data_IF_075963130390
#
_entry.id   IF_075963130390
#
_cell.length_a   1.000
_cell.length_b   1.000
_cell.length_c   1.000
_cell.angle_alpha   90.00
_cell.angle_beta   90.00
_cell.angle_gamma   90.00
#
_symmetry.space_group_name_H-M   'P 1'
#
loop_
_entity.id
_entity.type
_entity.pdbx_description
1 polymer ?
#
# COMPACT_ATOMS: atom_id res chain seq x y z
N UNK A 1 -19.51 -41.01 28.66
CA UNK A 1 -18.36 -40.49 27.80
C UNK A 1 -16.71 -41.28 28.84
N UNK A 2 -15.84 -41.79 27.90
CA UNK A 2 -15.00 -43.06 28.63
C UNK A 2 -13.98 -41.83 28.92
N UNK A 3 -13.19 -42.91 29.38
CA UNK A 3 -11.91 -42.50 30.44
C UNK A 3 -10.78 -41.91 29.35
N UNK A 4 -10.72 -41.83 28.14
CA UNK A 4 -10.30 -41.16 26.73
C UNK A 4 -10.39 -39.54 26.99
N UNK A 5 -11.33 -38.97 27.08
CA UNK A 5 -12.34 -37.71 26.97
C UNK A 5 -11.08 -37.15 28.08
N UNK A 6 -11.27 -37.31 29.05
CA UNK A 6 -10.86 -36.82 30.25
C UNK A 6 -9.05 -36.47 30.15
N UNK A 7 -8.63 -37.39 29.36
CA UNK A 7 -7.19 -36.87 29.43
C UNK A 7 -6.31 -35.87 28.48
N UNK A 8 -7.40 -35.25 27.51
CA UNK A 8 -6.62 -34.05 26.68
C UNK A 8 -6.67 -32.55 27.72
N UNK A 9 -7.90 -32.86 28.85
CA UNK A 9 -8.44 -31.68 29.06
C UNK A 9 -7.72 -31.45 30.84
N UNK A 10 -6.77 -32.72 30.87
CA UNK A 10 -5.78 -32.76 31.95
C UNK A 10 -4.61 -32.39 32.06
N UNK A 11 -3.75 -32.15 30.64
CA UNK A 11 -2.10 -31.76 30.31
C UNK A 11 -2.08 -30.48 30.89
N UNK A 12 -1.25 -30.34 31.29
CA UNK A 12 -0.55 -29.29 31.76
C UNK A 12 0.01 -28.03 30.48
N UNK A 13 -0.59 -26.79 31.12
CA UNK A 13 -0.52 -25.75 30.19
C UNK A 13 0.67 -25.25 28.80
N UNK A 14 1.67 -26.04 29.52
CA UNK A 14 2.53 -25.80 28.64
C UNK A 14 2.70 -27.02 27.43
N UNK A 15 2.32 -27.69 27.63
CA UNK A 15 2.09 -29.59 27.07
C UNK A 15 0.46 -28.82 26.22
N UNK A 16 -0.30 -27.92 26.57
CA UNK A 16 -1.42 -27.48 25.96
C UNK A 16 -0.62 -26.64 24.74
N UNK A 17 0.11 -25.78 25.22
CA UNK A 17 0.41 -24.19 24.51
C UNK A 17 1.51 -24.96 23.28
N UNK A 18 2.48 -26.00 23.42
CA UNK A 18 2.87 -26.85 22.44
C UNK A 18 1.93 -27.67 21.68
N UNK A 19 0.97 -28.38 22.14
CA UNK A 19 -0.16 -28.56 20.66
C UNK A 19 -0.75 -27.91 20.08
N UNK A 20 -1.31 -26.73 20.90
CA UNK A 20 -1.99 -25.31 20.25
C UNK A 20 -1.22 -24.79 18.87
N UNK A 21 0.10 -25.34 19.43
CA UNK A 21 1.07 -24.44 18.46
C UNK A 21 1.28 -24.66 17.28
N UNK A 22 0.50 -26.37 17.01
CA UNK A 22 0.66 -26.85 15.86
C UNK A 22 -1.01 -26.79 14.80
N UNK A 23 -2.08 -26.40 15.75
CA UNK A 23 -3.24 -25.91 14.69
C UNK A 23 -2.83 -24.91 14.45
N UNK A 24 -4.10 -24.76 13.17
CA UNK A 24 -4.25 -23.43 12.74
C UNK A 24 -5.43 -22.57 13.52
N UNK A 25 -5.48 -21.60 12.71
CA UNK A 25 -6.25 -20.48 13.67
C UNK A 25 -7.57 -21.00 13.61
N UNK A 26 -8.56 -21.52 12.60
CA UNK A 26 -9.85 -21.91 12.51
C UNK A 26 -9.92 -23.01 13.65
N UNK A 27 -8.95 -24.36 13.34
CA UNK A 27 -8.88 -25.13 14.56
C UNK A 27 -8.68 -24.69 16.28
N UNK A 28 -7.77 -23.45 16.38
CA UNK A 28 -8.00 -22.83 17.51
C UNK A 28 -9.30 -22.36 18.12
N UNK A 29 -10.20 -21.54 17.47
CA UNK A 29 -11.45 -21.10 16.95
C UNK A 29 -12.36 -21.95 17.66
N UNK A 30 -11.83 -23.32 17.18
CA UNK A 30 -13.33 -24.66 17.40
C UNK A 30 -12.93 -25.12 18.98
N UNK A 31 -11.55 -24.90 18.97
CA UNK A 31 -11.34 -25.69 20.31
C UNK A 31 -11.48 -25.18 21.53
N UNK A 32 -11.34 -23.35 21.63
CA UNK A 32 -12.45 -22.54 22.75
C UNK A 32 -13.36 -23.19 22.95
N UNK A 33 -14.24 -23.52 21.99
CA UNK A 33 -15.86 -23.49 21.93
C UNK A 33 -15.59 -25.62 22.57
N UNK A 34 -14.97 -25.90 22.80
CA UNK A 34 -15.46 -27.58 23.49
C UNK A 34 -15.76 -27.31 25.23
N UNK A 35 -14.16 -26.74 25.58
CA UNK A 35 -14.94 -26.42 27.11
C UNK A 35 -14.27 -24.95 27.70
N UNK A 36 -14.64 -24.54 28.95
CA UNK A 36 -14.23 -23.38 29.32
C UNK A 36 -12.64 -23.03 29.75
N UNK A 37 -11.94 -24.23 30.16
CA UNK A 37 -10.54 -24.64 30.05
C UNK A 37 -10.00 -24.02 29.01
N UNK A 38 -10.13 -24.70 27.50
CA UNK A 38 -9.40 -24.32 26.46
C UNK A 38 -10.20 -22.83 26.36
N UNK A 39 -11.64 -22.26 26.07
CA UNK A 39 -11.76 -21.49 26.47
C UNK A 39 -10.68 -19.90 27.18
N UNK A 40 -11.01 -20.17 28.56
CA UNK A 40 -9.75 -19.30 29.02
C UNK A 40 -8.72 -19.85 28.74
N UNK A 41 -7.82 -20.62 28.38
CA UNK A 41 -6.36 -20.93 27.80
C UNK A 41 -6.13 -20.21 26.68
N UNK A 42 -7.07 -20.27 25.81
CA UNK A 42 -7.07 -19.17 24.32
C UNK A 42 -7.49 -17.84 24.32
N UNK A 43 -7.83 -17.32 25.37
CA UNK A 43 -8.41 -16.07 25.52
C UNK A 43 -6.45 -15.74 26.05
N UNK A 44 -5.97 -16.36 26.66
CA UNK A 44 -4.52 -15.86 27.03
C UNK A 44 -3.52 -15.39 25.39
N UNK A 45 -2.93 -14.57 25.83
CA UNK A 45 -2.00 -13.92 24.60
C UNK A 45 -0.84 -14.87 23.99
N UNK A 46 -0.34 -15.96 25.19
CA UNK A 46 0.95 -16.48 24.43
C UNK A 46 1.03 -17.48 22.87
N UNK A 47 -0.26 -18.05 22.69
CA UNK A 47 -0.06 -18.64 21.63
C UNK A 47 -0.66 -17.93 20.80
N UNK A 48 -1.46 -16.51 20.82
CA UNK A 48 -1.74 -15.68 19.57
C UNK A 48 -0.46 -14.53 19.24
N UNK A 49 -0.44 -13.98 20.84
CA UNK A 49 1.52 -13.27 20.34
C UNK A 49 2.80 -13.69 19.11
N UNK A 50 3.04 -14.77 19.06
CA UNK A 50 3.72 -15.65 18.45
C UNK A 50 3.01 -15.60 17.02
N UNK A 51 1.87 -15.66 16.63
CA UNK A 51 1.09 -16.23 15.50
C UNK A 51 0.43 -14.81 14.87
N UNK A 52 0.69 -13.50 15.14
CA UNK A 52 0.11 -12.58 14.61
C UNK A 52 1.49 -11.38 14.51
N UNK A 53 2.81 -11.68 14.89
CA UNK A 53 3.69 -11.45 14.21
C UNK A 53 4.29 -11.36 12.64
N UNK A 54 4.13 -12.18 12.00
CA UNK A 54 4.06 -12.80 10.94
C UNK A 54 2.69 -13.44 9.68
N UNK A 55 1.99 -13.42 10.37
CA UNK A 55 0.88 -13.22 9.47
C UNK A 55 0.22 -12.21 8.75
N UNK A 56 0.01 -12.60 6.99
CA UNK A 56 -0.72 -11.51 5.95
C UNK A 56 -1.86 -10.44 6.66
N UNK A 57 -1.68 -9.20 5.81
CA UNK A 57 -2.45 -7.85 6.19
C UNK A 57 -2.56 -7.50 7.03
N UNK A 58 -2.16 -8.00 8.41
CA UNK A 58 -3.08 -7.33 10.03
C UNK A 58 -1.22 -6.52 10.69
N UNK A 59 -0.23 -6.85 9.87
CA UNK A 59 1.41 -6.34 10.77
C UNK A 59 0.82 -4.70 11.08
N UNK A 60 1.32 -4.55 12.55
CA UNK A 60 1.01 -3.36 12.95
C UNK A 60 2.13 -3.07 14.40
N UNK A 61 3.12 -4.00 14.13
CA UNK A 61 4.32 -3.31 14.66
C UNK A 61 5.14 -2.50 13.69
N UNK A 62 4.74 -2.27 12.61
CA UNK A 62 5.77 -1.32 11.59
C UNK A 62 4.85 0.01 12.01
N UNK A 63 5.71 1.11 12.56
CA UNK A 63 5.27 2.24 12.69
C UNK A 63 4.06 3.06 11.64
N UNK A 64 4.79 3.15 10.72
CA UNK A 64 4.28 3.50 8.72
C UNK A 64 2.83 2.96 8.79
N UNK A 65 2.23 1.41 9.26
CA UNK A 65 1.76 1.03 9.17
C UNK A 65 0.49 0.82 10.46
N UNK A 66 0.71 1.73 11.35
CA UNK A 66 0.12 2.19 12.82
C UNK A 66 -0.52 3.34 12.48
N UNK A 67 0.51 3.71 11.87
CA UNK A 67 0.03 5.36 11.30
C UNK A 67 -1.28 5.58 10.10
N UNK A 68 -0.97 4.56 9.96
CA UNK A 68 -2.56 4.07 8.79
C UNK A 68 -3.52 3.47 9.37
N UNK A 69 -3.19 3.05 10.01
CA UNK A 69 -4.20 1.51 10.93
C UNK A 69 -5.17 2.79 11.97
N UNK A 70 -6.38 2.54 12.02
CA UNK A 70 -7.50 3.74 12.32
C UNK A 70 -7.73 2.61 14.00
N UNK A 71 -7.85 0.89 14.13
CA UNK A 71 -8.26 -0.17 15.21
C UNK A 71 -6.98 -0.89 15.12
N UNK A 72 -6.07 -0.49 16.78
CA UNK A 72 -5.28 -1.35 16.97
C UNK A 72 -5.48 -3.04 17.62
N UNK A 73 -5.26 -3.79 16.86
CA UNK A 73 -5.85 -5.33 16.81
C UNK A 73 -4.99 -6.12 17.89
N UNK A 74 -5.59 -6.70 19.31
CA UNK A 74 -5.33 -7.53 19.64
C UNK A 74 -4.40 -8.80 18.96
N UNK A 75 -3.36 -9.55 19.44
CA UNK A 75 -3.26 -11.09 18.72
C UNK A 75 -4.28 -11.27 18.22
N UNK A 76 -5.02 -11.76 19.15
CA UNK A 76 -6.07 -12.84 18.34
C UNK A 76 -6.97 -12.48 17.67
N UNK A 77 -7.38 -11.07 17.23
CA UNK A 77 -7.91 -10.13 16.48
C UNK A 77 -7.28 -10.34 15.15
N UNK A 78 -5.67 -9.90 15.04
CA UNK A 78 -4.91 -9.89 14.21
C UNK A 78 -5.02 -11.17 13.43
N UNK A 79 -4.89 -12.23 14.26
CA UNK A 79 -5.47 -13.90 13.42
C UNK A 79 -6.53 -14.15 12.87
N UNK A 80 -7.27 -14.02 13.51
CA UNK A 80 -8.87 -13.91 12.61
C UNK A 80 -9.35 -12.80 12.06
N UNK A 81 -8.61 -11.66 11.92
CA UNK A 81 -8.37 -10.41 10.73
C UNK A 81 -7.73 -11.08 9.52
N UNK A 82 -6.83 -11.65 9.33
CA UNK A 82 -5.86 -12.36 8.67
C UNK A 82 -6.58 -13.93 7.79
N UNK A 83 -7.47 -14.98 8.69
CA UNK A 83 -7.96 -15.35 7.98
C UNK A 83 -9.29 -14.80 7.04
N UNK A 84 -9.80 -14.18 7.42
CA UNK A 84 -10.96 -12.96 6.35
C UNK A 84 -10.26 -12.59 5.13
N UNK A 85 -9.36 -11.96 5.17
CA UNK A 85 -8.20 -11.80 4.18
C UNK A 85 -7.76 -13.19 3.45
N UNK A 86 -7.12 -13.78 3.46
CA UNK A 86 -7.04 -14.81 3.13
C UNK A 86 -8.39 -15.44 2.30
N UNK A 87 -9.26 -15.67 3.00
CA UNK A 87 -10.45 -16.76 3.00
C UNK A 87 -11.60 -15.68 1.84
N UNK A 88 -11.35 -14.36 1.85
CA UNK A 88 -11.72 -13.58 0.72
C UNK A 88 -13.19 -13.40 1.56
N UNK A 89 -13.71 -13.36 2.95
CA UNK A 89 -14.80 -13.07 3.27
C UNK A 89 -14.62 -11.22 3.46
N UNK A 90 -15.35 -10.75 2.80
CA UNK A 90 -15.42 -9.01 3.01
C UNK A 90 -17.06 -8.51 2.45
N UNK A 91 -17.01 -7.09 2.92
CA UNK A 91 -18.34 -6.28 2.44
C UNK A 91 -17.82 -5.27 1.43
N UNK A 92 -18.23 -5.29 0.28
CA UNK A 92 -17.43 -4.35 -0.49
C UNK A 92 -19.05 -3.09 -0.58
N UNK A 93 -18.30 -1.87 -0.70
CA UNK A 93 -18.80 -0.72 -0.37
C UNK A 93 -18.14 0.48 -1.64
N UNK A 94 -19.25 0.92 -2.44
CA UNK A 94 -19.03 1.74 -3.18
C UNK A 94 -18.97 3.06 -2.53
N UNK A 95 -17.72 3.90 -2.21
CA UNK A 95 -17.60 5.26 -1.25
C UNK A 95 -17.76 6.38 -2.17
N UNK A 96 -17.08 6.16 -3.36
CA UNK A 96 -17.64 7.53 -4.64
C UNK A 96 -17.44 6.77 -5.45
N UNK A 97 -18.88 7.67 -6.95
CA UNK A 97 -18.78 7.15 -7.94
C UNK A 97 -18.95 8.13 -8.58
N UNK A 98 -18.43 8.30 -10.05
CA UNK A 98 -18.68 9.03 -11.16
C UNK A 98 -18.54 8.72 -12.49
N UNK A 99 -19.01 9.56 -13.32
CA UNK A 99 -19.30 9.02 -14.78
C UNK A 99 -18.16 9.20 -15.79
N UNK A 100 -17.28 10.43 -15.53
CA UNK A 100 -15.89 10.72 -16.07
C UNK A 100 -14.98 9.60 -15.82
N UNK A 101 -13.91 9.18 -16.86
CA UNK A 101 -12.54 8.50 -16.37
C UNK A 101 -11.80 9.44 -16.04
N UNK A 102 -11.10 8.97 -14.63
CA UNK A 102 -10.16 9.47 -14.49
C UNK A 102 -8.65 8.42 -14.17
N UNK A 103 -7.17 8.90 -14.10
CA UNK A 103 -6.46 8.03 -13.41
C UNK A 103 -6.37 8.74 -11.89
N UNK A 104 -6.95 7.99 -11.04
CA UNK A 104 -6.97 9.14 -9.25
C UNK A 104 -6.02 8.12 -8.61
N UNK A 105 -5.15 8.73 -7.98
CA UNK A 105 -4.39 8.66 -7.03
C UNK A 105 -4.63 8.51 -5.17
N UNK A 106 -4.28 7.83 -4.36
CA UNK A 106 -4.91 7.76 -2.87
C UNK A 106 -3.93 7.47 -2.13
N UNK A 107 -3.95 8.46 -0.93
CA UNK A 107 -3.43 8.10 0.51
C UNK A 107 -4.01 7.89 1.73
N UNK A 108 -3.83 6.95 2.35
CA UNK A 108 -4.91 6.66 3.45
C UNK A 108 -3.61 7.52 4.72
N UNK A 109 -4.24 7.80 5.89
CA UNK A 109 -4.26 7.88 6.91
C UNK A 109 -4.55 7.76 8.14
N UNK A 110 -4.52 7.42 9.30
CA UNK A 110 -5.37 6.79 10.46
C UNK A 110 -6.93 7.75 10.07
N UNK A 111 -6.89 8.67 10.27
CA UNK A 111 -8.40 9.27 10.32
C UNK A 111 -8.72 10.16 8.79
N UNK A 112 -7.99 10.10 8.19
CA UNK A 112 -8.30 10.72 7.15
C UNK A 112 -7.73 9.93 5.49
N UNK A 113 -8.62 10.45 4.59
CA UNK A 113 -8.24 9.75 2.96
C UNK A 113 -8.14 10.66 2.46
N UNK A 114 -7.01 10.49 1.32
CA UNK A 114 -6.89 11.41 -0.05
C UNK A 114 -6.86 10.98 -0.96
N UNK A 115 -7.77 11.65 -2.05
CA UNK A 115 -8.39 11.04 -3.05
C UNK A 115 -7.85 12.02 -4.34
N UNK A 116 -7.62 11.82 -5.23
CA UNK A 116 -7.13 12.61 -6.30
C UNK A 116 -8.40 12.53 -7.30
N UNK A 117 -9.44 12.96 -7.53
CA UNK A 117 -10.20 13.60 -8.33
C UNK A 117 -10.03 14.11 -9.79
N UNK A 118 -9.36 13.94 -11.05
CA UNK A 118 -9.35 14.62 -11.81
C UNK A 118 -8.27 15.87 -11.75
N UNK A 119 -8.52 16.77 -11.98
CA UNK A 119 -7.64 17.80 -11.58
C UNK A 119 -7.34 18.76 -9.74
N UNK A 120 -8.41 17.66 -9.08
CA UNK A 120 -8.60 18.13 -7.75
C UNK A 120 -7.88 17.40 -6.62
N UNK A 121 -7.70 17.67 -5.58
CA UNK A 121 -6.92 16.42 -4.52
C UNK A 121 -8.39 16.90 -3.30
N UNK A 122 -8.97 15.72 -3.04
CA UNK A 122 -10.17 15.60 -1.54
C UNK A 122 -9.77 14.78 -0.66
N UNK A 123 -10.18 15.50 0.94
CA UNK A 123 -9.83 14.86 1.88
C UNK A 123 -10.78 14.88 2.14
N UNK A 124 -10.83 13.30 2.73
CA UNK A 124 -12.38 12.83 3.53
C UNK A 124 -11.72 12.21 4.81
N UNK A 125 -12.52 12.46 5.16
CA UNK A 125 -12.95 12.24 7.49
C UNK A 125 -13.21 10.75 7.01
N UNK A 126 -12.32 9.81 7.53
CA UNK A 126 -12.42 8.50 7.90
C UNK A 126 -13.24 8.21 9.35
N UNK A 127 -14.74 7.30 9.19
CA UNK A 127 -15.44 7.05 9.87
C UNK A 127 -14.81 5.73 10.97
N UNK A 128 -16.07 5.32 11.70
CA UNK A 128 -14.87 3.93 12.76
C UNK A 128 -15.07 2.82 12.17
N UNK A 129 -16.41 2.56 10.87
CA UNK A 129 -16.14 1.77 10.17
C UNK A 129 -15.86 1.69 8.66
N UNK A 130 -15.05 2.36 8.98
CA UNK A 130 -14.19 2.88 7.93
C UNK A 130 -14.62 3.45 6.46
N UNK A 131 -16.25 3.79 6.32
CA UNK A 131 -16.55 4.78 5.44
C UNK A 131 -15.89 5.49 5.64
N UNK A 132 -16.48 6.51 4.74
CA UNK A 132 -15.80 8.10 4.13
C UNK A 132 -17.36 8.89 4.89
N UNK A 133 -16.63 10.38 6.05
CA UNK A 133 -17.83 11.32 6.14
C UNK A 133 -18.50 12.12 4.73
N UNK A 134 -19.77 12.35 4.96
CA UNK A 134 -20.54 12.78 4.33
C UNK A 134 -19.74 13.80 3.43
N UNK A 135 -19.23 15.26 4.05
CA UNK A 135 -18.73 16.25 3.78
C UNK A 135 -17.20 15.84 3.51
N UNK A 136 -16.75 16.41 2.12
CA UNK A 136 -15.48 16.74 2.34
C UNK A 136 -14.70 17.59 3.04
N UNK A 137 -13.63 17.73 3.61
CA UNK A 137 -12.95 18.20 4.60
C UNK A 137 -12.22 19.47 4.36
N UNK A 138 -11.62 18.97 3.03
CA UNK A 138 -10.67 19.89 2.28
C UNK A 138 -10.60 19.26 0.81
N UNK A 139 -10.83 20.19 -0.23
CA UNK A 139 -11.02 20.45 -1.37
C UNK A 139 -9.41 21.08 -2.18
N UNK A 140 -8.26 20.27 -2.51
CA UNK A 140 -7.31 21.50 -3.10
C UNK A 140 -7.69 21.74 -4.37
N UNK A 141 -7.51 23.11 -5.13
CA UNK A 141 -7.84 23.15 -6.32
C UNK A 141 -6.34 23.91 -7.03
N UNK A 142 -5.62 23.84 -7.62
CA UNK A 142 -4.59 24.36 -8.45
C UNK A 142 -4.76 23.68 -9.71
N UNK A 143 -4.45 22.80 -10.29
CA UNK A 143 -3.99 22.20 -11.57
C UNK A 143 -4.93 22.27 -12.62
N UNK A 144 -4.95 22.68 -14.03
CA UNK A 144 -5.60 22.73 -14.90
C UNK A 144 -5.48 21.24 -15.43
N UNK A 145 -5.10 20.02 -15.10
CA UNK A 145 -5.42 18.90 -16.00
C UNK A 145 -5.42 18.04 -14.47
N UNK A 146 -5.36 16.81 -14.70
CA UNK A 146 -5.60 15.80 -13.94
C UNK A 146 -4.28 15.58 -13.10
N UNK A 147 -4.60 15.32 -11.92
CA UNK A 147 -3.20 14.92 -10.69
C UNK A 147 -3.09 13.57 -10.91
N UNK A 148 -1.29 13.34 -11.34
CA UNK A 148 -1.27 12.03 -11.63
C UNK A 148 -0.44 11.20 -10.59
N UNK A 149 -0.37 12.00 -9.43
CA UNK A 149 0.23 11.79 -7.92
C UNK A 149 0.50 12.75 -7.33
N UNK A 150 0.11 12.75 -6.19
CA UNK A 150 0.36 13.30 -4.61
C UNK A 150 0.79 12.24 -3.68
N UNK A 151 1.37 13.25 -2.79
CA UNK A 151 2.11 12.56 -1.31
C UNK A 151 2.17 13.93 -0.22
N UNK A 152 1.44 13.29 0.57
CA UNK A 152 0.87 13.98 1.96
C UNK A 152 2.09 13.58 2.92
N UNK A 153 2.70 14.74 3.49
CA UNK A 153 4.15 14.16 4.93
C UNK A 153 3.83 15.45 5.49
N UNK A 154 4.42 15.08 6.86
CA UNK A 154 4.98 16.51 7.49
C UNK A 154 4.28 17.94 7.38
N UNK A 155 2.59 17.36 7.23
CA UNK A 155 1.75 18.66 7.36
C UNK A 155 1.69 19.51 5.54
N UNK A 156 2.28 18.94 4.71
CA UNK A 156 2.40 19.37 3.37
C UNK A 156 1.59 18.44 2.63
N UNK A 157 1.13 18.89 1.26
CA UNK A 157 0.44 17.85 0.51
C UNK A 157 1.81 18.46 -0.90
N UNK A 158 1.97 17.90 -1.48
CA UNK A 158 3.21 18.36 -2.97
C UNK A 158 1.94 17.11 -4.11
N UNK A 159 1.52 17.94 -4.84
CA UNK A 159 1.18 17.11 -6.30
C UNK A 159 1.74 17.36 -7.62
N UNK A 160 1.88 16.52 -8.73
CA UNK A 160 2.16 16.70 -9.86
C UNK A 160 0.86 16.71 -10.56
N UNK A 161 0.94 17.42 -11.55
CA UNK A 161 -0.35 17.30 -12.70
C UNK A 161 0.21 17.00 -14.01
N UNK A 162 -1.00 16.81 -14.80
CA UNK A 162 -0.79 16.09 -16.29
C UNK A 162 -0.49 17.60 -17.16
N UNK A 163 -0.63 18.49 -16.62
CA UNK A 163 -0.54 20.26 -17.21
C UNK A 163 1.01 20.20 -17.09
N UNK A 164 1.90 19.40 -15.97
CA UNK A 164 3.08 19.74 -16.13
C UNK A 164 3.61 20.96 -15.12
N UNK A 165 2.82 20.85 -14.17
CA UNK A 165 2.91 21.60 -12.93
C UNK A 165 2.90 21.04 -11.74
N UNK A 166 3.69 21.46 -10.72
CA UNK A 166 3.36 21.25 -9.32
C UNK A 166 3.11 22.11 -8.32
N UNK A 167 1.89 21.49 -7.41
CA UNK A 167 1.32 22.75 -6.11
C UNK A 167 1.68 21.91 -5.10
N UNK A 168 1.83 22.71 -4.52
CA UNK A 168 2.17 22.37 -3.19
C UNK A 168 0.78 23.24 -1.88
N UNK A 169 0.28 22.65 -1.37
CA UNK A 169 -0.46 23.18 -0.13
C UNK A 169 -0.46 22.90 1.39
N UNK A 170 -0.91 23.31 2.30
CA UNK A 170 -0.69 23.27 3.57
C UNK A 170 -1.89 21.95 4.15
N UNK A 171 -1.19 20.72 4.53
CA UNK A 171 -2.50 19.54 4.99
C UNK A 171 -3.38 20.12 5.77
N UNK A 172 -3.21 20.91 6.77
CA UNK A 172 -4.37 21.05 7.83
C UNK A 172 -5.72 21.90 6.97
N UNK A 173 -5.20 22.95 6.56
CA UNK A 173 -6.28 24.61 6.34
C UNK A 173 -6.48 24.36 4.83
N UNK A 174 -5.73 23.60 3.93
CA UNK A 174 -5.48 23.62 2.34
C UNK A 174 -4.93 25.10 1.83
N UNK A 175 -4.42 25.27 2.25
CA UNK A 175 -3.51 26.85 2.07
C UNK A 175 -2.86 26.54 1.07
N UNK A 176 -3.06 26.98 -0.20
CA UNK A 176 -1.66 27.11 -1.36
C UNK A 176 -0.82 27.89 -0.93
N UNK A 177 0.83 27.04 -1.07
CA UNK A 177 1.86 27.41 -0.69
C UNK A 177 2.89 27.86 -2.01
N UNK A 178 2.97 26.80 -2.40
CA UNK A 178 2.64 27.09 -4.43
C UNK A 178 1.97 26.62 -5.44
N UNK A 179 1.35 27.41 -6.32
CA UNK A 179 0.19 27.60 -6.96
C UNK A 179 0.88 27.08 -8.28
N UNK A 180 0.92 26.22 -8.85
CA UNK A 180 0.96 25.95 -10.46
C UNK A 180 2.44 26.33 -11.22
N UNK A 181 3.06 25.90 -9.80
CA UNK A 181 4.69 25.75 -10.68
C UNK A 181 5.06 25.12 -11.54
N UNK A 182 5.26 25.67 -12.66
CA UNK A 182 5.57 24.81 -14.31
C UNK A 182 6.90 24.29 -14.04
N UNK A 183 7.20 23.47 -13.99
CA UNK A 183 8.45 22.28 -13.75
C UNK A 183 8.62 21.74 -14.64
N UNK A 184 7.93 20.91 -15.31
CA UNK A 184 8.12 20.23 -17.09
C UNK A 184 7.35 20.89 -17.93
N UNK A 185 7.93 20.00 -19.12
CA UNK A 185 7.27 20.68 -20.38
C UNK A 185 5.95 19.52 -21.07
N UNK A 186 6.40 18.29 -19.86
CA UNK A 186 4.72 17.43 -20.05
C UNK A 186 4.51 17.16 -18.74
N UNK A 187 3.39 16.26 -18.70
CA UNK A 187 2.80 15.80 -17.46
C UNK A 187 3.90 15.44 -16.68
N UNK A 188 3.70 15.52 -15.22
CA UNK A 188 3.78 14.79 -14.11
C UNK A 188 3.29 13.72 -13.40
N UNK A 189 4.09 12.62 -14.33
CA UNK A 189 2.99 11.09 -13.52
C UNK A 189 3.33 10.88 -12.02
N UNK A 190 4.52 11.37 -11.59
CA UNK A 190 5.19 10.99 -10.10
C UNK A 190 5.99 12.05 -9.28
N UNK A 191 5.62 12.29 -8.29
CA UNK A 191 6.52 13.18 -7.13
C UNK A 191 6.42 12.17 -5.65
N UNK A 192 7.65 12.87 -5.34
CA UNK A 192 7.96 12.53 -3.89
C UNK A 192 8.81 13.65 -3.26
N UNK A 193 8.57 13.52 -2.02
CA UNK A 193 9.81 14.44 -1.50
C UNK A 193 10.08 14.14 0.06
N UNK A 194 10.85 14.74 0.27
CA UNK A 194 11.50 14.46 1.59
C UNK A 194 12.08 15.96 2.37
N UNK A 195 11.97 16.08 3.53
CA UNK A 195 11.96 17.83 3.94
C UNK A 195 11.69 18.86 3.31
N UNK A 196 12.70 19.45 2.82
CA UNK A 196 12.39 20.62 1.87
C UNK A 196 13.01 20.51 0.19
N UNK A 197 13.15 19.10 -0.14
CA UNK A 197 13.68 18.30 -1.30
C UNK A 197 12.14 17.83 -1.97
N UNK A 198 12.18 18.32 -3.54
CA UNK A 198 10.70 17.45 -3.66
C UNK A 198 11.26 17.27 -5.25
N UNK A 199 11.23 15.88 -5.54
CA UNK A 199 11.24 15.48 -6.72
C UNK A 199 10.20 15.12 -7.58
N UNK A 200 10.62 15.51 -8.87
CA UNK A 200 9.24 15.09 -9.77
C UNK A 200 9.75 14.20 -11.13
N UNK A 201 9.03 13.43 -11.55
CA UNK A 201 10.20 12.46 -12.78
C UNK A 201 8.17 12.77 -13.63
N UNK A 202 8.83 13.35 -14.54
CA UNK A 202 7.67 13.85 -16.02
C UNK A 202 8.14 12.84 -17.28
N UNK A 203 6.56 13.35 -18.08
CA UNK A 203 6.92 12.42 -19.23
C UNK A 203 8.02 13.39 -20.47
N UNK A 204 8.31 14.04 -19.93
CA UNK A 204 9.20 14.88 -20.62
C UNK A 204 10.85 14.30 -20.59
N UNK A 205 10.95 12.94 -20.07
CA UNK A 205 12.22 11.98 -19.71
C UNK A 205 13.46 12.47 -18.98
N UNK A 206 13.00 13.94 -17.86
CA UNK A 206 13.51 13.98 -16.91
C UNK A 206 12.77 13.99 -15.75
N UNK A 207 14.01 13.55 -14.52
CA UNK A 207 13.77 14.11 -12.99
C UNK A 207 14.27 15.22 -12.88
N UNK A 208 13.54 16.54 -12.02
CA UNK A 208 14.00 17.32 -11.71
C UNK A 208 14.02 17.18 -10.01
N UNK A 209 14.87 17.87 -9.45
CA UNK A 209 15.06 17.99 -8.01
C UNK A 209 14.88 19.25 -7.75
N UNK A 210 14.26 19.59 -6.45
CA UNK A 210 14.30 21.34 -6.13
C UNK A 210 13.89 21.20 -4.93
N UNK A 211 14.59 22.44 -4.38
CA UNK A 211 15.11 22.96 -2.90
C UNK A 211 14.38 23.55 -2.98
N UNK A 212 12.99 23.25 -1.79
CA UNK A 212 11.82 24.74 -1.15
C UNK A 212 12.62 25.13 -0.04
N UNK A 213 12.45 26.36 -0.17
CA UNK A 213 12.70 27.44 1.06
C UNK A 213 10.86 27.81 1.44
N UNK A 214 11.64 28.65 2.36
CA UNK A 214 10.07 29.29 2.41
C UNK A 214 9.53 30.69 1.77
N UNK A 215 10.18 31.04 1.00
CA UNK A 215 9.74 32.31 0.09
C UNK A 215 10.11 31.74 -1.21
N UNK A 216 11.10 30.81 -1.73
CA UNK A 216 11.59 30.88 -3.07
C UNK A 216 11.64 29.34 -2.77
N UNK A 217 12.07 28.70 -4.24
CA UNK A 217 12.16 27.51 -5.04
C UNK A 217 12.88 26.97 -5.90
N UNK A 218 14.23 26.60 -5.44
CA UNK A 218 15.09 26.68 -6.59
C UNK A 218 15.59 25.27 -7.44
N UNK A 219 15.72 25.57 -8.91
CA UNK A 219 15.59 23.93 -9.20
C UNK A 219 17.71 23.57 -9.19
N UNK A 220 17.62 22.33 -8.47
CA UNK A 220 19.14 21.97 -7.74
C UNK A 220 19.85 21.48 -9.10
N UNK A 221 19.22 20.22 -9.62
CA UNK A 221 19.54 19.95 -11.06
C UNK A 221 18.85 19.09 -11.74
N UNK A 222 19.25 18.85 -12.96
CA UNK A 222 18.02 18.57 -13.41
C UNK A 222 18.47 16.52 -14.17
N UNK A 223 18.31 15.50 -13.67
CA UNK A 223 18.41 13.84 -14.44
C UNK A 223 17.61 13.63 -15.56
N UNK A 224 18.50 13.72 -16.86
CA UNK A 224 18.17 12.85 -18.15
C UNK A 224 18.19 11.42 -18.38
N UNK A 225 17.15 11.12 -17.72
CA UNK A 225 16.65 9.47 -17.69
C UNK A 225 16.41 9.09 -19.27
N UNK A 226 15.73 9.99 -20.44
CA UNK A 226 15.90 9.55 -21.63
C UNK A 226 14.84 8.57 -22.14
N UNK A 227 14.10 8.02 -21.38
CA UNK A 227 12.64 7.73 -21.24
C UNK A 227 11.76 8.28 -20.27
N UNK A 228 10.25 7.98 -20.36
CA UNK A 228 9.44 8.39 -20.06
C UNK A 228 8.72 8.44 -17.99
N UNK A 229 9.23 8.73 -17.67
CA UNK A 229 9.30 8.33 -16.16
C UNK A 229 7.56 8.25 -15.67
N UNK A 230 7.33 7.10 -14.60
CA UNK A 230 6.22 6.87 -14.37
C UNK A 230 6.58 6.93 -12.92
N UNK A 231 7.26 6.56 -12.33
CA UNK A 231 7.28 6.13 -10.85
C UNK A 231 8.69 6.87 -10.28
N UNK A 232 8.43 7.51 -9.11
CA UNK A 232 9.64 8.29 -8.54
C UNK A 232 9.42 7.64 -6.84
N UNK A 233 10.36 7.40 -6.37
CA UNK A 233 10.52 7.58 -4.73
C UNK A 233 11.80 7.56 -4.19
N UNK A 234 11.83 8.70 -2.87
CA UNK A 234 12.82 8.64 -2.15
C UNK A 234 13.08 7.80 -1.23
N UNK A 235 14.48 7.15 -0.76
CA UNK A 235 14.61 6.10 -0.05
C UNK A 235 15.43 7.25 1.48
N UNK A 236 14.73 7.40 2.47
CA UNK A 236 15.29 8.66 2.81
C UNK A 236 16.20 8.59 3.71
N UNK A 237 16.77 6.74 3.87
CA UNK A 237 17.68 6.48 4.78
C UNK A 237 19.25 7.27 4.45
N UNK A 238 19.03 6.70 3.29
CA UNK A 238 20.49 6.87 2.14
C UNK A 238 20.27 7.73 1.31
N UNK A 239 19.38 9.00 0.96
CA UNK A 239 18.92 9.84 0.26
C UNK A 239 19.43 9.12 -1.13
N UNK A 240 18.98 7.96 -1.35
CA UNK A 240 18.59 7.62 -3.25
C UNK A 240 17.57 8.03 -3.32
N UNK A 241 17.57 8.16 -4.41
CA UNK A 241 16.71 8.84 -5.45
C UNK A 241 16.14 7.65 -6.21
N UNK A 242 14.72 6.85 -6.50
CA UNK A 242 14.71 5.68 -7.19
C UNK A 242 13.93 6.13 -8.76
N UNK A 243 13.68 5.91 -9.43
CA UNK A 243 13.21 6.28 -10.01
C UNK A 243 12.76 4.94 -11.40
N UNK A 244 11.51 5.00 -11.92
CA UNK A 244 11.00 3.94 -12.45
C UNK A 244 10.39 4.39 -14.30
N UNK A 245 10.73 3.82 -14.92
CA UNK A 245 10.86 4.38 -16.20
C UNK A 245 9.30 3.53 -17.05
N UNK A 246 9.07 3.76 -18.67
CA UNK A 246 8.48 3.06 -19.24
C UNK A 246 8.95 1.89 -19.69
N UNK A 247 10.30 1.89 -19.70
CA UNK A 247 11.14 1.05 -20.60
C UNK A 247 10.91 0.67 -22.14
N UNK A 248 10.83 2.10 -22.54
CA UNK A 248 11.11 2.34 -23.48
C UNK A 248 12.65 2.71 -24.30
N UNK A 249 13.39 3.03 -25.35
CA UNK A 249 14.59 3.60 -25.49
C UNK A 249 15.34 2.36 -25.26
N UNK A 250 15.45 1.01 -25.03
CA UNK A 250 16.64 0.25 -24.54
C UNK A 250 17.32 0.76 -23.33
N UNK A 251 16.40 1.63 -22.37
CA UNK A 251 17.36 2.35 -21.33
C UNK A 251 16.44 1.03 -20.14
N UNK A 252 17.36 0.75 -19.56
CA UNK A 252 16.82 -0.11 -17.98
C UNK A 252 16.06 0.84 -17.14
N UNK A 253 14.47 0.22 -17.27
CA UNK A 253 13.47 0.96 -16.32
C UNK A 253 13.75 1.17 -15.00
N UNK A 254 14.72 0.59 -13.97
CA UNK A 254 14.64 0.52 -12.89
C UNK A 254 16.12 1.41 -12.49
N UNK A 255 16.20 2.90 -12.09
CA UNK A 255 17.56 3.23 -12.06
C UNK A 255 17.49 3.80 -10.52
N UNK A 256 18.68 3.81 -9.97
CA UNK A 256 18.82 4.37 -8.55
C UNK A 256 19.79 5.42 -8.50
N UNK A 257 19.67 6.65 -8.47
CA UNK A 257 20.37 7.64 -8.46
C UNK A 257 21.01 8.27 -6.92
N UNK A 258 21.81 9.11 -6.63
CA UNK A 258 22.40 9.77 -5.39
C UNK A 258 21.69 11.14 -5.00
N UNK A 259 21.02 11.66 -4.23
CA UNK A 259 20.21 12.22 -4.50
C UNK A 259 21.12 14.02 -3.79
N UNK A 260 22.43 13.83 -3.66
CA UNK A 260 23.12 15.03 -3.24
C UNK A 260 23.98 15.63 -4.31
N UNK A 261 24.42 14.23 -5.71
CA UNK A 261 25.33 14.66 -6.71
C UNK A 261 24.52 14.93 -8.01
N UNK A 262 22.94 13.84 -7.96
CA UNK A 262 22.63 13.62 -9.12
C UNK A 262 23.00 12.48 -9.67
N UNK A 263 24.15 11.70 -9.63
CA UNK A 263 24.78 10.95 -10.54
C UNK A 263 24.29 9.60 -10.03
N UNK A 264 24.55 8.62 -11.01
CA UNK A 264 23.84 7.30 -10.68
C UNK A 264 24.59 6.21 -10.37
N UNK A 265 23.98 5.90 -9.15
CA UNK A 265 24.57 5.09 -8.21
C UNK A 265 24.17 3.40 -8.95
N UNK A 266 23.04 2.65 -8.88
CA UNK A 266 22.50 1.31 -9.45
C UNK A 266 21.84 1.35 -10.87
N UNK A 267 21.55 0.91 -11.43
CA UNK A 267 20.95 0.24 -12.45
C UNK A 267 20.72 -1.23 -11.64
N UNK A 268 19.06 -1.35 -11.57
CA UNK A 268 18.43 -2.67 -10.98
C UNK A 268 18.29 -3.47 -12.38
N UNK A 269 18.68 -4.44 -12.43
CA UNK A 269 18.49 -5.88 -13.06
C UNK A 269 19.33 -5.31 -14.38
N UNK A 270 19.81 -6.34 -14.82
CA UNK A 270 20.68 -6.24 -16.36
C UNK A 270 20.39 -6.71 -17.37
N UNK A 271 18.48 -7.77 -17.71
CA UNK A 271 18.13 -7.84 -18.59
C UNK A 271 16.65 -7.56 -18.62
N UNK A 272 15.67 -6.44 -18.96
CA UNK A 272 14.85 -5.98 -18.92
C UNK A 272 14.04 -6.07 -20.47
N UNK A 273 13.28 -7.00 -20.77
CA UNK A 273 12.57 -6.60 -22.03
C UNK A 273 12.11 -5.23 -22.59
N UNK A 274 12.34 -5.06 -23.90
CA UNK A 274 11.90 -3.77 -24.03
C UNK A 274 10.39 -3.63 -23.95
N UNK A 275 9.80 -2.93 -23.48
CA UNK A 275 8.03 -1.95 -22.76
C UNK A 275 8.03 -3.02 -21.46
N UNK A 276 9.04 -3.42 -20.67
CA UNK A 276 9.18 -3.93 -19.11
C UNK A 276 8.83 -2.95 -18.55
N UNK A 277 7.92 -1.43 -18.96
CA UNK A 277 8.44 -0.28 -17.77
C UNK A 277 7.74 -0.71 -16.31
N UNK A 278 8.16 0.05 -15.71
CA UNK A 278 8.00 -0.14 -14.26
C UNK A 278 7.08 1.07 -13.66
N UNK A 279 5.71 0.89 -13.44
CA UNK A 279 4.84 2.04 -13.21
C UNK A 279 4.81 2.35 -11.60
N UNK A 280 5.32 1.59 -10.36
CA UNK A 280 5.21 1.89 -9.25
C UNK A 280 6.57 1.22 -8.63
N UNK A 281 7.23 2.04 -8.18
CA UNK A 281 8.02 1.83 -7.03
C UNK A 281 8.25 2.25 -5.73
N UNK A 282 8.04 1.44 -4.82
CA UNK A 282 8.09 1.67 -3.52
C UNK A 282 8.85 0.88 -2.51
N UNK A 283 9.73 2.23 -1.84
CA UNK A 283 10.69 1.62 -1.12
C UNK A 283 10.11 0.70 0.31
N UNK A 284 10.50 -0.61 0.77
CA UNK A 284 10.47 -1.17 1.60
C UNK A 284 10.44 -0.69 2.67
N UNK A 285 11.86 -1.12 2.93
CA UNK A 285 12.54 -0.79 3.88
C UNK A 285 13.40 0.16 3.81
N UNK A 286 14.63 0.58 4.49
CA UNK A 286 15.92 1.75 3.95
C UNK A 286 16.68 0.78 3.12
N UNK A 287 16.86 -0.71 2.78
CA UNK A 287 17.56 -0.84 2.01
C UNK A 287 16.78 -1.76 0.71
N UNK A 288 15.30 -1.90 0.90
CA UNK A 288 14.86 -3.05 0.35
C UNK A 288 13.95 -2.03 -0.57
N UNK A 289 13.56 -2.57 -1.62
CA UNK A 289 12.12 -2.15 -2.56
C UNK A 289 11.22 -2.77 -3.46
N UNK A 290 10.16 -2.80 -3.92
CA UNK A 290 9.55 -3.44 -4.50
C UNK A 290 9.11 -2.17 -5.62
N UNK A 291 9.26 -3.52 -6.66
CA UNK A 291 8.71 -2.84 -8.32
C UNK A 291 7.81 -3.28 -8.66
N UNK A 292 7.18 -2.25 -9.40
CA UNK A 292 5.76 -3.54 -9.94
C UNK A 292 6.29 -3.00 -11.92
N UNK A 293 5.09 -3.26 -12.60
CA UNK A 293 4.69 -2.28 -13.92
C UNK A 293 4.26 -3.67 -15.39
N UNK A 294 4.28 -3.23 -16.18
CA UNK A 294 3.92 -3.65 -17.49
C UNK A 294 4.80 -5.08 -17.90
N UNK A 295 5.86 -5.53 -16.96
CA UNK A 295 6.10 -6.90 -17.31
C UNK A 295 5.30 -7.79 -16.27
N UNK A 296 4.45 -7.83 -15.65
CA UNK A 296 3.33 -8.15 -15.23
C UNK A 296 4.09 -8.92 -13.74
N UNK A 297 5.49 -8.31 -13.44
CA UNK A 297 5.72 -9.01 -12.12
C UNK A 297 5.90 -8.40 -10.84
N UNK A 298 5.99 -8.77 -10.01
CA UNK A 298 6.33 -7.57 -8.41
C UNK A 298 7.49 -8.17 -8.25
N UNK A 299 8.59 -7.45 -8.19
CA UNK A 299 10.37 -7.84 -7.77
C UNK A 299 10.40 -7.16 -6.50
N UNK A 300 10.82 -7.56 -5.43
CA UNK A 300 11.80 -7.28 -4.62
C UNK A 300 13.54 -6.92 -4.60
N UNK A 301 13.62 -5.75 -4.63
CA UNK A 301 15.00 -5.73 -4.87
C UNK A 301 15.51 -5.40 -3.27
N UNK A 302 17.06 -5.36 -2.85
CA UNK A 302 17.85 -5.22 -2.47
C UNK A 302 18.99 -4.35 -3.05
N UNK A 303 18.85 -3.03 -2.38
CA UNK A 303 19.99 -1.96 -3.08
C UNK A 303 21.40 -2.08 -2.47
N UNK A 304 21.85 -3.22 -1.23
CA UNK A 304 23.13 -3.78 -1.51
C UNK A 304 23.28 -4.67 -2.09
N UNK A 305 22.68 -5.37 -2.95
CA UNK A 305 23.20 -6.28 -4.21
C UNK A 305 22.21 -5.79 -5.50
N UNK A 306 22.33 -4.77 -5.91
CA UNK A 306 21.20 -4.14 -7.19
C UNK A 306 21.22 -4.87 -8.32
N UNK A 307 22.00 -6.08 -8.67
CA UNK A 307 22.94 -6.36 -10.05
C UNK A 307 21.39 -7.98 -10.03
N UNK A 308 20.90 -8.13 -8.72
CA UNK A 308 19.77 -9.41 -8.94
C UNK A 308 18.60 -9.07 -8.06
N UNK A 309 17.68 -9.32 -8.67
CA UNK A 309 16.37 -9.63 -8.10
C UNK A 309 16.73 -10.50 -6.77
N UNK A 310 15.77 -10.34 -5.54
CA UNK A 310 15.39 -10.82 -4.73
C UNK A 310 14.69 -11.87 -4.77
N UNK A 311 13.49 -11.66 -4.76
CA UNK A 311 12.15 -12.10 -5.34
C UNK A 311 11.61 -11.29 -6.05
N UNK A 312 10.69 -12.49 -6.97
CA UNK A 312 9.73 -12.22 -8.17
C UNK A 312 8.37 -12.51 -8.09
N UNK A 313 7.17 -12.30 -8.66
CA UNK A 313 6.15 -12.48 -8.23
C UNK A 313 5.16 -12.56 -9.30
N UNK A 314 5.06 -13.60 -10.24
CA UNK A 314 3.85 -12.84 -11.49
C UNK A 314 2.17 -13.13 -11.47
N UNK A 315 2.15 -12.34 -12.19
CA UNK A 315 0.66 -11.97 -12.32
C UNK A 315 -0.02 -13.15 -13.07
N UNK A 316 -0.31 -13.99 -12.42
CA UNK A 316 -1.12 -15.36 -12.89
C UNK A 316 -1.74 -15.36 -14.15
N UNK A 317 -2.41 -13.90 -14.45
CA UNK A 317 -2.80 -13.96 -16.12
C UNK A 317 -2.51 -12.78 -16.67
N UNK A 318 -1.18 -12.98 -16.38
CA UNK A 318 -0.40 -11.75 -17.94
C UNK A 318 -0.73 -10.41 -17.71
N UNK A 319 -1.19 -9.97 -16.15
CA UNK A 319 -1.83 -8.34 -16.60
C UNK A 319 -0.24 -7.52 -15.82
N UNK A 320 -0.42 -6.37 -16.67
CA UNK A 320 0.21 -5.10 -16.09
C UNK A 320 -0.25 -4.69 -14.70
N UNK A 321 0.80 -4.41 -13.35
CA UNK A 321 0.18 -3.97 -12.28
C UNK A 321 0.73 -2.70 -12.06
N UNK A 322 -0.41 -1.78 -11.56
CA UNK A 322 -0.07 -0.11 -11.39
C UNK A 322 0.17 -0.05 -10.15
N UNK A 323 -0.15 -0.68 -9.37
CA UNK A 323 0.05 -0.16 -8.02
C UNK A 323 0.25 -1.47 -7.32
N UNK A 324 0.95 -0.73 -5.95
CA UNK A 324 1.76 -1.80 -4.90
C UNK A 324 1.03 -1.00 -4.02
N UNK A 325 0.80 -1.69 -2.37
CA UNK A 325 0.76 -1.27 -0.94
C UNK A 325 1.21 -2.63 -0.45
N UNK A 326 1.99 -2.70 0.53
CA UNK A 326 2.63 -3.17 1.70
C UNK A 326 2.26 -2.63 3.20
N UNK A 327 2.27 -4.01 3.67
CA UNK A 327 2.41 -4.04 5.19
C UNK A 327 3.62 -4.01 6.35
N UNK A 328 4.84 -4.05 5.27
CA UNK A 328 6.28 -3.29 5.75
C UNK A 328 6.73 -4.96 6.21
N UNK A 329 5.76 -6.27 6.05
CA UNK A 329 6.23 -7.06 6.50
C UNK A 329 6.65 -7.99 5.54
N UNK A 330 5.62 -9.47 5.24
CA UNK A 330 4.83 -10.30 4.60
C UNK A 330 3.95 -9.92 3.16
N UNK A 331 3.38 -8.87 3.84
CA UNK A 331 2.10 -8.97 2.61
C UNK A 331 2.40 -7.78 1.58
N UNK A 332 1.64 -7.60 0.49
CA UNK A 332 1.85 -7.07 -0.63
C UNK A 332 0.67 -7.42 -1.23
N UNK A 333 -0.29 -6.07 -1.30
CA UNK A 333 -0.93 -6.01 -2.37
C UNK A 333 -0.58 -5.68 -4.00
N UNK A 334 -1.32 -5.99 -4.80
CA UNK A 334 -0.96 -5.15 -6.20
C UNK A 334 -2.41 -5.23 -6.78
N UNK A 335 -2.43 -3.80 -7.94
CA UNK A 335 -3.56 -3.32 -8.15
C UNK A 335 -2.85 -4.01 -9.95
N UNK A 336 -4.00 -4.33 -10.78
CA UNK A 336 -3.59 -4.60 -12.11
C UNK A 336 -4.42 -3.57 -12.92
N UNK A 337 -4.36 -4.18 -14.19
CA UNK A 337 -4.55 -3.85 -15.32
C UNK A 337 -6.16 -3.62 -15.51
N UNK A 338 -6.91 -4.71 -15.49
CA UNK A 338 -7.97 -5.47 -16.02
C UNK A 338 -8.95 -5.50 -14.82
N UNK A 339 -9.89 -5.86 -15.26
CA UNK A 339 -11.27 -6.11 -14.21
C UNK A 339 -11.43 -5.55 -12.60
N UNK A 340 -10.24 -4.33 -11.99
CA UNK A 340 -10.96 -4.10 -11.01
C UNK A 340 -10.30 -5.09 -10.13
N UNK A 341 -8.76 -5.91 -10.49
CA UNK A 341 -8.61 -6.98 -9.66
C UNK A 341 -7.22 -6.50 -9.24
N UNK A 342 -7.46 -6.97 -7.74
CA UNK A 342 -6.91 -6.44 -6.30
C UNK A 342 -5.96 -7.79 -6.03
N UNK A 343 -4.81 -8.12 -5.96
CA UNK A 343 -3.72 -9.39 -5.56
C UNK A 343 -3.64 -9.52 -4.07
N UNK A 344 -3.31 -10.35 -3.49
CA UNK A 344 -2.94 -10.33 -2.28
C UNK A 344 -1.61 -11.49 -2.19
N UNK A 345 -0.77 -10.88 -1.67
CA UNK A 345 0.64 -12.10 -1.93
C UNK A 345 1.09 -11.98 -0.05
N UNK A 346 1.52 -13.50 -0.26
CA UNK A 346 2.51 -13.37 0.67
C UNK A 346 4.07 -13.93 0.31
N UNK A 347 4.79 -12.84 0.81
CA UNK A 347 6.04 -12.41 -0.14
C UNK A 347 7.02 -14.18 0.41
N UNK A 348 6.46 -14.71 1.25
CA UNK A 348 7.02 -16.29 1.53
C UNK A 348 6.50 -17.63 0.17
N UNK A 349 5.49 -16.95 -0.64
CA UNK A 349 4.79 -17.95 -1.39
C UNK A 349 4.83 -17.66 -2.68
N UNK A 350 5.12 -18.46 -3.60
CA UNK A 350 5.31 -17.67 -5.17
C UNK A 350 3.80 -17.87 -5.91
N UNK A 351 2.56 -18.13 -5.79
CA UNK A 351 1.15 -17.92 -6.13
C UNK A 351 0.64 -16.29 -5.14
N UNK A 352 -0.42 -16.21 -5.45
CA UNK A 352 -1.40 -15.00 -4.90
C UNK A 352 -1.96 -16.23 -3.77
N UNK A 353 -1.76 -15.31 -2.67
CA UNK A 353 -3.02 -16.07 -1.26
C UNK A 353 -4.38 -15.86 -1.79
N UNK A 354 -5.09 -14.67 -2.30
CA UNK A 354 -6.28 -14.55 -2.64
C UNK A 354 -6.37 -13.41 -3.97
N UNK A 355 -7.05 -13.32 -4.59
CA UNK A 355 -7.11 -12.27 -5.58
C UNK A 355 -9.22 -11.60 -5.44
N UNK A 356 -9.31 -10.51 -5.23
CA UNK A 356 -10.54 -9.30 -5.02
C UNK A 356 -10.56 -9.07 -5.97
N UNK A 357 -12.17 -9.30 -6.74
CA UNK A 357 -12.86 -8.59 -7.39
C UNK A 357 -13.67 -6.93 -7.10
N UNK A 358 -13.16 -5.98 -7.65
CA UNK A 358 -13.59 -4.93 -7.17
C UNK A 358 -14.17 -4.07 -8.12
N UNK A 359 -15.33 -3.73 -7.97
CA UNK A 359 -16.54 -3.16 -9.01
C UNK A 359 -16.85 -3.97 -10.24
N UNK A 360 -17.88 -3.60 -10.64
CA UNK A 360 -18.68 -4.52 -11.72
C UNK A 360 -17.75 -4.26 -12.85
N UNK A 361 -16.86 -3.22 -13.48
CA UNK A 361 -16.65 -2.64 -14.72
C UNK A 361 -15.09 -3.48 -14.82
N UNK A 362 -14.60 -3.34 -15.98
CA UNK A 362 -13.11 -3.42 -16.80
C UNK A 362 -12.72 -2.21 -16.50
N UNK A 363 -11.63 -2.12 -15.43
CA UNK A 363 -10.85 -0.93 -15.02
C UNK A 363 -9.57 -1.30 -14.70
N UNK A 364 -8.61 -0.36 -14.78
CA UNK A 364 -7.21 -0.70 -13.68
C UNK A 364 -7.55 -0.73 -12.73
N UNK A 365 -6.40 -1.09 -11.65
CA UNK A 365 -6.96 -0.38 -10.23
C UNK A 365 -5.62 0.56 -10.48
N UNK A 366 -5.86 2.08 -10.47
CA UNK A 366 -4.63 2.98 -10.46
C UNK A 366 -3.92 3.26 -9.24
N UNK A 367 -4.65 3.11 -8.18
CA UNK A 367 -4.14 3.09 -6.62
C UNK A 367 -5.00 2.42 -5.56
N UNK A 368 -4.35 2.15 -4.76
CA UNK A 368 -4.82 1.20 -3.51
C UNK A 368 -4.11 1.46 -2.33
N UNK A 369 -4.67 1.46 -0.75
CA UNK A 369 -3.92 1.43 0.20
C UNK A 369 -4.73 0.69 1.28
N UNK A 370 -4.66 0.17 2.02
CA UNK A 370 -5.18 -0.90 3.28
C UNK A 370 -4.46 -0.37 4.63
N UNK A 371 -5.26 -1.06 5.64
CA UNK A 371 -4.84 -1.12 6.65
C UNK A 371 -5.58 -2.71 7.17
N UNK A 372 -5.35 -3.50 8.20
CA UNK A 372 -5.68 -4.37 8.85
C UNK A 372 -7.14 -4.96 8.57
N UNK A 373 -8.17 -4.02 8.72
CA UNK A 373 -9.61 -3.93 8.74
C UNK A 373 -10.33 -3.56 7.33
N UNK A 374 -9.41 -2.17 6.37
CA UNK A 374 -10.34 -2.09 5.41
C UNK A 374 -9.20 -1.89 4.12
N UNK A 375 -9.23 -1.99 2.87
CA UNK A 375 -9.12 -1.86 1.66
C UNK A 375 -9.77 -0.68 0.98
N UNK A 376 -9.01 0.30 0.22
CA UNK A 376 -9.42 1.10 -0.29
C UNK A 376 -8.72 0.82 -1.65
N UNK A 377 -9.88 1.17 -2.89
CA UNK A 377 -9.53 0.66 -4.22
C UNK A 377 -10.00 1.81 -5.04
N UNK A 378 -9.00 2.01 -5.70
CA UNK A 378 -9.33 3.65 -6.89
C UNK A 378 -9.34 2.84 -8.12
N UNK A 379 -10.67 3.29 -8.74
CA UNK A 379 -10.87 2.57 -10.26
C UNK A 379 -10.91 3.70 -11.08
N UNK A 380 -11.09 3.09 -12.04
CA UNK A 380 -11.27 4.48 -13.39
C UNK A 380 -12.51 5.69 -12.71
N UNK A 381 -13.70 5.12 -12.37
CA UNK A 381 -15.09 5.52 -12.48
C UNK A 381 -15.57 5.89 -10.31
N UNK A 382 -14.57 5.02 -10.13
CA UNK A 382 -15.10 4.97 -8.55
C UNK A 382 -13.90 4.86 -7.29
N UNK A 383 -14.34 4.83 -6.25
CA UNK A 383 -13.41 4.39 -5.02
C UNK A 383 -14.42 3.89 -4.53
N UNK A 384 -13.60 2.22 -3.81
CA UNK A 384 -14.88 1.60 -3.24
C UNK A 384 -13.76 0.67 -2.44
N UNK A 385 -14.71 0.51 -0.83
CA UNK A 385 -14.17 -0.15 0.21
C UNK A 385 -14.59 -1.40 0.06
N UNK A 386 -13.32 -2.41 0.32
CA UNK A 386 -13.49 -3.74 1.17
C UNK A 386 -13.22 -3.41 2.34
N UNK A 387 -14.31 -3.93 3.51
CA UNK A 387 -14.18 -3.93 4.81
C UNK A 387 -14.42 -5.83 5.01
N UNK A 388 -13.27 -5.74 5.59
CA UNK A 388 -13.08 -7.63 6.35
C UNK A 388 -13.00 -7.35 7.79
N UNK A 389 -13.79 -6.02 8.39
CA UNK A 389 -14.49 -6.76 9.67
C UNK A 389 -15.64 -7.22 9.23
N UNK A 390 -16.07 -8.03 10.53
CA UNK A 390 -16.99 -9.03 10.77
C UNK A 390 -17.52 -9.06 12.04
N UNK A 391 -18.24 -10.00 12.41
CA UNK A 391 -18.70 -10.11 14.03
C UNK A 391 -17.16 -10.57 14.74
N UNK A 392 -16.51 -9.85 15.40
CA UNK A 392 -15.25 -10.25 16.29
C UNK A 392 -15.63 -11.91 16.68
N UNK A 393 -14.49 -12.48 16.43
CA UNK A 393 -14.53 -13.68 17.00
C UNK A 393 -13.86 -13.12 18.50
N UNK A 394 -15.02 -12.76 19.20
CA UNK A 394 -14.96 -11.83 20.75
C UNK A 394 -15.84 -13.39 20.61
N UNK A 395 -15.83 -14.41 21.67
CA UNK A 395 -17.20 -15.69 22.17
C UNK A 395 -17.47 -14.49 22.97
N UNK A 396 -18.41 -13.38 22.53
CA UNK A 396 -19.36 -13.01 23.58
C UNK A 396 -19.44 -14.26 24.71
N UNK A 397 -19.29 -13.74 25.79
CA UNK A 397 -20.15 -14.72 27.08
C UNK A 397 -21.59 -14.21 26.85
N UNK A 398 -22.21 -14.62 26.06
CA UNK A 398 -23.92 -14.81 26.15
C UNK A 398 -23.54 -15.60 27.18
N UNK A 399 -23.86 -15.08 28.31
CA UNK A 399 -24.67 -16.08 29.91
C UNK A 399 -25.91 -16.64 29.41
N UNK A 400 -25.71 -17.08 28.42
CA UNK A 400 -26.63 -17.83 28.36
C UNK A 400 -26.64 -19.38 28.12
N UNK A 401 -26.69 -19.94 29.49
CA UNK A 401 -27.09 -20.99 30.03
C UNK A 401 -27.93 -21.98 28.74
N UNK A 402 -26.94 -23.26 28.57
CA UNK A 402 -27.57 -24.49 28.17
C UNK A 402 -26.82 -25.16 29.38
#
# INVERSE_FOLDING_TARGET
>A
MSRSDAMFVLLPPDVLYVVCSYCDVQTLGRLSCVCKRFNAFLKHSYVWSRRSRNIVATNQSDKRMLQRSRHVLEPVEKCWQSVRWQTGRYHERVLLQHYTIFMPWLQLERDVLWYSKGAAILKFKRLADGSLGENVLLTLRGHADDVGRFVCKNGLVVSGGNDGSLCIWTATQGLCVHNRWHCSSKAINSVDYSNNIVVTGSQDRTVKVWTLNAESSTLRYTIPIWDRVCSVALLESNWILLTGSAGCNGIAPLQAFDLSSGSRVATLGTSHRNGAGVLHVYPESPTELLSCGYDTFIRLWDMRCPTRCVSAWEDPHDSAVYCLATDHNVTVLSGTSRYGVVRLWDKRMTTPVKMYYVGRGNSPVYSLAFDPCYMYVALDRSLNMLSFTGSSWTPQATNEVF
#
